data_IF_787758262670
#
_entry.id   IF_787758262670
#
_cell.length_a   1.000
_cell.length_b   1.000
_cell.length_c   1.000
_cell.angle_alpha   90.00
_cell.angle_beta   90.00
_cell.angle_gamma   90.00
#
_symmetry.space_group_name_H-M   'P 1'
#
loop_
_entity.id
_entity.type
_entity.pdbx_description
1 polymer ?
#
# COMPACT_ATOMS: atom_id res chain seq x y z
N UNK A 1 -9.29 8.08 54.65
CA UNK A 1 -8.26 6.82 54.17
C UNK A 1 -9.52 5.83 53.35
N UNK A 2 -10.07 6.15 52.27
CA UNK A 2 -11.54 5.05 51.59
C UNK A 2 -10.78 4.08 51.65
N UNK A 3 -11.06 2.79 52.47
CA UNK A 3 -10.94 1.91 51.55
C UNK A 3 -11.73 1.25 50.99
N UNK A 4 -10.63 1.02 49.69
CA UNK A 4 -11.09 0.76 48.24
C UNK A 4 -11.87 -0.89 48.85
N UNK A 5 -12.83 -1.42 48.31
CA UNK A 5 -13.80 -2.96 48.32
C UNK A 5 -13.66 -3.85 47.13
N UNK A 6 -12.56 -4.75 48.34
CA UNK A 6 -11.87 -5.72 47.70
C UNK A 6 -12.54 -6.34 46.42
N UNK A 7 -14.41 -6.33 46.48
CA UNK A 7 -15.05 -6.94 45.59
C UNK A 7 -14.91 -6.41 43.76
N UNK A 8 -14.45 -5.10 44.10
CA UNK A 8 -14.44 -4.40 42.67
C UNK A 8 -13.18 -5.00 42.19
N UNK A 9 -11.99 -5.86 42.27
CA UNK A 9 -11.59 -6.55 41.38
C UNK A 9 -11.48 -7.56 40.84
N UNK A 10 -12.99 -8.17 41.04
CA UNK A 10 -13.14 -9.11 40.44
C UNK A 10 -14.64 -8.87 39.43
N UNK A 11 -14.26 -7.90 39.08
CA UNK A 11 -15.36 -7.90 37.81
C UNK A 11 -14.47 -8.65 36.84
N UNK A 12 -15.14 -9.23 35.74
CA UNK A 12 -14.40 -9.83 34.65
C UNK A 12 -14.19 -8.85 33.97
N UNK A 13 -13.28 -8.10 34.20
CA UNK A 13 -12.40 -6.77 33.31
C UNK A 13 -12.57 -7.50 31.82
N UNK A 14 -13.38 -6.28 30.83
CA UNK A 14 -13.53 -6.46 29.58
C UNK A 14 -12.31 -6.77 28.86
N UNK A 15 -11.49 -8.20 29.30
CA UNK A 15 -10.33 -8.57 28.61
C UNK A 15 -10.29 -9.75 27.26
N UNK A 16 -10.24 -9.07 26.40
CA UNK A 16 -10.37 -9.71 25.20
C UNK A 16 -10.20 -11.58 25.31
N UNK A 17 -10.96 -12.18 25.05
CA UNK A 17 -10.93 -13.46 24.85
C UNK A 17 -10.42 -13.96 23.49
N UNK A 18 -9.13 -14.21 23.63
CA UNK A 18 -8.65 -15.22 21.95
C UNK A 18 -9.21 -16.04 21.83
N UNK A 19 -10.28 -15.73 20.73
CA UNK A 19 -10.88 -16.08 20.35
C UNK A 19 -10.05 -17.42 18.46
N UNK A 20 -9.00 -16.77 18.08
CA UNK A 20 -8.40 -17.07 16.72
C UNK A 20 -7.40 -17.52 17.55
N UNK A 21 -6.93 -18.84 17.47
CA UNK A 21 -5.46 -19.41 16.88
C UNK A 21 -4.08 -19.20 16.85
N UNK A 22 -2.88 -18.62 17.81
CA UNK A 22 -2.17 -18.09 16.88
C UNK A 22 -1.65 -18.28 16.35
N UNK A 23 -2.04 -18.94 14.49
CA UNK A 23 -1.10 -19.66 13.90
C UNK A 23 -0.01 -19.38 13.38
N UNK A 24 0.26 -17.80 13.12
CA UNK A 24 1.21 -17.10 12.29
C UNK A 24 2.43 -16.29 13.32
N UNK A 25 3.68 -16.89 12.66
CA UNK A 25 4.99 -16.39 13.51
C UNK A 25 5.13 -14.64 13.02
N UNK A 26 6.08 -14.00 13.94
CA UNK A 26 6.25 -13.14 13.69
C UNK A 26 7.07 -13.03 12.29
N UNK A 27 7.35 -13.61 11.77
CA UNK A 27 8.16 -13.66 10.51
C UNK A 27 6.99 -13.75 9.18
N UNK A 28 6.20 -14.05 9.07
CA UNK A 28 4.78 -14.28 8.27
C UNK A 28 4.20 -12.97 8.53
N UNK A 29 4.18 -12.41 10.00
CA UNK A 29 3.36 -11.45 10.29
C UNK A 29 3.97 -10.24 9.74
N UNK A 30 5.49 -10.05 9.72
CA UNK A 30 6.08 -9.32 8.89
C UNK A 30 5.62 -9.15 7.42
N UNK A 31 6.03 -10.26 7.11
CA UNK A 31 5.69 -10.26 5.23
C UNK A 31 4.53 -9.92 4.78
N UNK A 32 3.12 -10.30 5.43
CA UNK A 32 1.95 -10.07 5.03
C UNK A 32 1.77 -8.22 5.52
N UNK A 33 2.18 -7.70 6.84
CA UNK A 33 2.26 -6.47 6.77
C UNK A 33 2.92 -5.68 5.53
N UNK A 34 3.85 -5.99 4.81
CA UNK A 34 4.83 -5.02 3.77
C UNK A 34 4.32 -5.68 2.50
N UNK A 35 3.29 -7.06 2.38
CA UNK A 35 3.15 -6.61 1.07
C UNK A 35 2.21 -6.13 0.79
N UNK A 36 1.18 -5.44 1.99
CA UNK A 36 0.21 -4.89 1.95
C UNK A 36 0.25 -3.36 1.69
N UNK A 37 1.62 -3.43 1.88
CA UNK A 37 1.92 -1.56 1.23
C UNK A 37 2.13 -1.48 -0.21
N UNK A 38 2.76 -2.91 -0.75
CA UNK A 38 3.18 -3.35 -2.09
C UNK A 38 4.20 -2.07 -2.43
N UNK A 39 5.43 -2.63 -2.17
CA UNK A 39 6.54 -1.27 -2.48
C UNK A 39 6.69 -1.04 -4.14
N UNK A 40 6.51 -2.29 -4.84
CA UNK A 40 6.73 -2.52 -6.35
C UNK A 40 5.67 -1.18 -6.82
N UNK A 41 4.57 -1.60 -6.16
CA UNK A 41 3.35 -0.84 -6.74
C UNK A 41 3.16 0.76 -6.36
N UNK A 42 3.46 1.24 -5.02
CA UNK A 42 3.88 2.51 -5.29
C UNK A 42 4.91 3.02 -5.85
N UNK A 43 6.17 2.24 -6.26
CA UNK A 43 6.88 3.04 -7.08
C UNK A 43 6.59 3.23 -8.75
N UNK A 44 5.93 2.41 -8.80
CA UNK A 44 5.59 2.11 -10.58
C UNK A 44 4.24 2.82 -10.78
N UNK A 45 3.68 3.45 -9.76
CA UNK A 45 2.20 4.12 -9.85
C UNK A 45 2.20 5.70 -9.32
N UNK A 46 2.98 5.80 -8.18
CA UNK A 46 3.37 6.67 -7.10
C UNK A 46 4.67 7.80 -7.90
N UNK A 47 5.42 7.20 -7.96
CA UNK A 47 6.82 7.94 -8.46
C UNK A 47 6.84 9.02 -9.57
N UNK A 48 5.80 8.34 -10.57
CA UNK A 48 5.94 8.99 -11.61
C UNK A 48 5.18 10.65 -11.95
N UNK A 49 3.61 10.58 -11.26
CA UNK A 49 2.75 11.25 -10.63
C UNK A 49 3.43 12.39 -10.01
N UNK A 50 4.22 11.27 -8.75
CA UNK A 50 5.26 12.75 -7.95
C UNK A 50 5.79 13.45 -8.87
N UNK A 51 7.11 13.01 -9.78
CA UNK A 51 8.01 13.33 -10.64
C UNK A 51 7.17 14.40 -11.27
N UNK A 52 6.02 14.49 -12.71
CA UNK A 52 5.42 15.31 -13.06
C UNK A 52 4.41 16.65 -12.76
N UNK A 53 4.15 15.90 -10.69
CA UNK A 53 3.96 17.40 -10.09
C UNK A 53 4.75 17.85 -9.90
N UNK A 54 5.33 17.59 -8.88
CA UNK A 54 6.83 18.29 -8.15
C UNK A 54 8.02 18.24 -8.56
N UNK A 55 8.20 17.99 -9.95
CA UNK A 55 9.98 18.19 -10.68
C UNK A 55 11.02 17.51 -9.83
N UNK A 56 11.78 18.02 -10.06
CA UNK A 56 13.11 17.99 -9.32
C UNK A 56 12.97 17.97 -7.75
N UNK A 57 11.82 19.00 -6.97
CA UNK A 57 11.53 18.81 -5.74
C UNK A 57 10.73 17.11 -5.11
N UNK A 58 10.65 16.57 -6.45
CA UNK A 58 9.55 14.80 -5.92
C UNK A 58 10.59 14.45 -5.05
N UNK A 59 12.05 14.49 -5.00
CA UNK A 59 13.14 13.75 -3.86
C UNK A 59 12.87 14.16 -2.61
N UNK A 60 12.96 15.60 -2.13
CA UNK A 60 11.94 16.26 -1.03
C UNK A 60 10.86 15.85 -0.63
N UNK A 61 9.98 15.67 -1.55
CA UNK A 61 7.94 15.20 -1.09
C UNK A 61 8.51 14.39 -0.97
N UNK A 62 8.85 12.90 -1.26
CA UNK A 62 8.66 11.54 -0.66
C UNK A 62 9.40 11.77 0.66
N UNK A 63 10.51 12.21 0.59
CA UNK A 63 11.17 12.41 1.92
C UNK A 63 10.25 12.61 3.22
N UNK A 64 9.77 14.11 2.94
CA UNK A 64 8.67 14.71 4.01
C UNK A 64 7.72 13.53 4.39
N UNK A 65 6.39 12.77 2.90
CA UNK A 65 6.01 11.73 3.46
C UNK A 65 6.33 10.93 3.81
N UNK A 66 7.48 10.46 3.99
CA UNK A 66 8.49 8.98 4.66
C UNK A 66 8.41 9.36 5.78
N UNK A 67 8.55 10.84 6.54
CA UNK A 67 8.98 11.21 7.94
C UNK A 67 7.22 11.32 8.22
N UNK A 68 6.44 11.73 7.60
CA UNK A 68 5.00 11.97 8.22
C UNK A 68 4.44 10.09 8.26
N UNK A 69 4.87 9.04 7.40
CA UNK A 69 4.79 7.60 7.61
C UNK A 69 5.11 7.29 8.75
N UNK A 70 6.58 7.67 9.04
CA UNK A 70 7.09 7.01 10.45
C UNK A 70 5.83 7.64 11.80
N UNK A 71 5.89 8.47 11.77
CA UNK A 71 4.75 9.51 12.86
C UNK A 71 3.33 8.24 12.56
N UNK A 72 2.83 8.26 11.47
CA UNK A 72 1.35 7.39 11.45
C UNK A 72 1.85 6.25 11.68
N UNK A 73 2.75 5.45 11.74
CA UNK A 73 3.31 3.96 11.79
C UNK A 73 3.71 3.83 13.76
N UNK A 74 4.27 5.15 14.44
CA UNK A 74 4.24 5.33 16.02
C UNK A 74 2.90 5.03 16.43
N UNK A 75 1.81 6.13 16.35
CA UNK A 75 0.70 5.66 16.52
C UNK A 75 -0.28 4.77 16.47
N UNK A 76 0.03 4.10 15.48
CA UNK A 76 -0.33 2.75 15.22
C UNK A 76 0.60 1.79 15.89
N UNK A 77 1.77 1.79 16.34
CA UNK A 77 2.47 0.89 17.11
C UNK A 77 1.78 0.69 18.65
N UNK A 78 1.61 2.38 18.95
CA UNK A 78 1.19 2.85 20.20
C UNK A 78 -0.54 1.74 20.73
N UNK A 79 -1.28 2.39 19.13
CA UNK A 79 -2.97 2.02 19.47
C UNK A 79 -3.01 0.41 19.85
N UNK A 80 -1.81 -0.43 18.96
CA UNK A 80 -2.04 -1.24 18.67
C UNK A 80 -1.55 -2.67 19.94
N UNK A 81 -0.39 -1.65 20.54
CA UNK A 81 0.30 -2.36 22.08
C UNK A 81 -0.97 -2.33 22.95
N UNK A 82 -1.90 -1.01 23.20
CA UNK A 82 -3.12 -0.76 23.55
C UNK A 82 -3.98 -1.58 23.65
N UNK A 83 -4.41 -1.94 22.64
CA UNK A 83 -5.64 -2.35 22.43
C UNK A 83 -5.51 -3.66 21.26
N UNK A 84 -4.83 -5.09 21.88
CA UNK A 84 -4.27 -6.16 20.92
C UNK A 84 -6.18 -6.81 20.81
N UNK A 85 -6.44 -6.12 19.75
CA UNK A 85 -8.36 -7.52 19.74
C UNK A 85 -7.99 -6.87 17.85
N UNK A 86 -8.54 -8.58 17.27
CA UNK A 86 -8.83 -8.23 16.20
C UNK A 86 -9.67 -7.38 15.70
N UNK A 87 -9.49 -7.09 14.61
CA UNK A 87 -10.20 -6.24 13.45
C UNK A 87 -9.62 -4.84 12.97
N UNK A 88 -8.82 -5.19 13.44
CA UNK A 88 -7.84 -3.39 13.11
C UNK A 88 -8.54 -2.20 13.33
N UNK A 89 -8.86 -1.07 12.46
CA UNK A 89 -9.05 0.18 12.78
C UNK A 89 -10.51 0.78 13.25
N UNK A 90 -11.23 0.04 12.41
CA UNK A 90 -12.63 0.08 12.87
C UNK A 90 -13.12 -0.41 14.81
N UNK A 91 -12.22 -1.21 14.92
CA UNK A 91 -12.34 -1.88 16.41
C UNK A 91 -11.81 -0.78 17.28
N UNK A 92 -10.81 0.26 16.78
CA UNK A 92 -10.35 0.87 17.78
C UNK A 92 -10.91 2.28 17.45
N UNK A 93 -11.99 2.51 16.70
CA UNK A 93 -12.78 3.61 16.28
C UNK A 93 -13.84 3.68 16.93
N UNK A 94 -14.57 2.22 16.85
CA UNK A 94 -15.91 1.50 17.89
C UNK A 94 -15.15 2.33 19.38
N UNK A 95 -14.30 1.75 19.98
CA UNK A 95 -14.02 2.06 21.15
C UNK A 95 -13.60 3.59 21.70
N UNK A 96 -12.99 3.76 20.81
CA UNK A 96 -12.66 5.59 20.93
C UNK A 96 -13.56 7.03 21.10
N UNK A 97 -14.62 6.61 19.61
CA UNK A 97 -15.40 7.32 19.35
C UNK A 97 -17.01 7.05 19.56
N UNK A 98 -17.04 5.74 20.02
CA UNK A 98 -18.45 5.17 19.90
C UNK A 98 -18.74 4.18 18.68
N UNK A 99 -19.55 3.74 18.81
CA UNK A 99 -20.75 2.54 18.05
C UNK A 99 -20.65 3.45 16.46
N UNK A 100 -21.46 4.44 16.58
CA UNK A 100 -21.91 4.67 15.11
C UNK A 100 -20.54 5.03 14.27
N UNK A 101 -19.45 5.76 14.81
CA UNK A 101 -18.31 6.24 13.89
C UNK A 101 -17.78 4.44 13.60
N UNK A 102 -17.56 3.51 14.43
CA UNK A 102 -17.28 2.12 14.33
C UNK A 102 -17.82 1.72 13.20
N UNK A 103 -18.58 1.25 13.03
CA UNK A 103 -19.66 0.60 12.12
C UNK A 103 -19.89 1.84 11.08
N UNK A 104 -19.41 3.00 10.72
CA UNK A 104 -18.91 3.81 9.67
C UNK A 104 -17.90 3.31 9.24
N UNK A 105 -16.73 3.00 9.93
CA UNK A 105 -15.64 2.77 9.39
C UNK A 105 -15.13 1.67 9.04
N UNK A 106 -16.11 0.65 9.92
CA UNK A 106 -16.08 -0.77 8.97
C UNK A 106 -16.69 -1.12 7.79
N UNK A 107 -18.09 0.17 7.22
CA UNK A 107 -19.10 -0.04 5.80
C UNK A 107 -17.87 0.60 5.06
N UNK A 108 -16.87 1.75 4.85
CA UNK A 108 -15.90 2.24 4.43
C UNK A 108 -15.03 1.52 4.08
N UNK A 109 -14.38 0.32 5.27
CA UNK A 109 -13.42 -0.25 5.19
C UNK A 109 -13.90 -1.91 4.25
N UNK A 110 -15.50 -2.12 3.96
CA UNK A 110 -15.88 -3.05 3.18
C UNK A 110 -15.87 -2.48 1.71
N UNK A 111 -16.51 -1.32 1.52
CA UNK A 111 -16.76 -0.96 0.67
C UNK A 111 -15.11 -0.53 -0.43
N UNK A 112 -13.94 -0.10 -0.15
CA UNK A 112 -13.21 0.58 -0.24
C UNK A 112 -12.28 -1.42 -0.65
N UNK A 113 -12.47 -2.17 -0.01
CA UNK A 113 -11.84 -3.58 0.18
C UNK A 113 -12.76 -4.40 -1.45
N UNK A 114 -13.83 -3.71 -1.67
CA UNK A 114 -14.24 -4.42 -2.92
C UNK A 114 -13.76 -3.44 -4.11
N UNK A 115 -13.68 -1.97 -4.02
CA UNK A 115 -13.17 -1.22 -5.06
C UNK A 115 -11.64 -1.58 -5.32
N UNK A 116 -10.93 -2.15 -4.49
CA UNK A 116 -9.53 -2.26 -4.02
C UNK A 116 -9.42 -3.86 -5.72
N UNK A 117 -10.26 -4.95 -5.04
CA UNK A 117 -10.50 -6.18 -6.09
C UNK A 117 -10.58 -5.70 -7.43
N UNK A 118 -11.47 -4.74 -7.43
CA UNK A 118 -11.94 -3.95 -8.87
C UNK A 118 -10.83 -3.76 -9.68
N UNK A 119 -10.45 -1.97 -9.22
CA UNK A 119 -9.25 -1.67 -9.73
C UNK A 119 -7.76 -2.85 -10.21
N UNK A 120 -7.49 -3.44 -8.97
CA UNK A 120 -6.54 -4.63 -9.13
C UNK A 120 -7.03 -5.78 -10.43
N UNK A 121 -8.10 -6.25 -10.69
CA UNK A 121 -8.42 -7.43 -11.63
C UNK A 121 -8.16 -6.13 -13.32
N UNK A 122 -8.79 -4.70 -13.24
CA UNK A 122 -8.79 -4.11 -14.48
C UNK A 122 -7.03 -3.51 -14.83
N UNK A 123 -6.71 -3.21 -13.62
CA UNK A 123 -5.65 -2.89 -14.19
C UNK A 123 -4.04 -4.38 -14.79
N UNK A 124 -4.35 -5.41 -14.01
CA UNK A 124 -3.93 -6.62 -14.44
C UNK A 124 -4.31 -7.36 -15.77
N UNK A 125 -5.91 -6.95 -16.29
CA UNK A 125 -6.06 -6.77 -17.62
C UNK A 125 -5.48 -6.36 -18.42
N UNK A 126 -5.09 -5.03 -18.19
CA UNK A 126 -4.50 -3.79 -18.63
C UNK A 126 -3.11 -4.46 -18.96
N UNK A 127 -1.91 -4.65 -18.08
CA UNK A 127 -0.79 -5.22 -17.81
C UNK A 127 -0.79 -6.20 -18.51
N UNK A 128 -1.10 -7.00 -18.49
CA UNK A 128 -1.31 -8.81 -19.26
C UNK A 128 -1.88 -8.58 -20.40
N UNK A 129 -2.48 -7.54 -21.03
CA UNK A 129 -3.35 -7.76 -22.42
C UNK A 129 -2.56 -7.25 -22.99
N UNK A 130 -1.63 -6.31 -22.89
CA UNK A 130 -0.49 -6.24 -23.88
C UNK A 130 1.02 -7.25 -23.69
N UNK A 131 1.61 -7.86 -22.29
CA UNK A 131 2.27 -9.13 -23.20
C UNK A 131 1.54 -10.32 -23.76
N UNK A 132 0.04 -10.52 -23.82
CA UNK A 132 -0.73 -11.50 -24.34
C UNK A 132 -2.01 -11.04 -24.79
N UNK A 133 -1.22 -10.60 -26.33
CA UNK A 133 -3.03 -9.78 -27.17
C UNK A 133 -4.18 -10.68 -27.34
N UNK A 134 -3.87 -12.30 -27.50
CA UNK A 134 -4.88 -13.19 -28.05
C UNK A 134 -6.11 -13.39 -26.89
N UNK A 135 -5.37 -13.21 -25.63
CA UNK A 135 -6.47 -13.06 -24.25
C UNK A 135 -6.95 -11.60 -24.52
N UNK A 136 -9.08 -11.27 -24.18
CA UNK A 136 -9.03 -10.90 -24.23
C UNK A 136 -8.93 -10.27 -22.72
N UNK A 137 -8.78 -8.71 -22.20
CA UNK A 137 -8.24 -8.53 -20.97
C UNK A 137 -9.33 -8.23 -19.77
N UNK A 138 -10.49 -8.74 -20.41
CA UNK A 138 -11.68 -9.10 -19.51
C UNK A 138 -11.80 -10.16 -18.64
N UNK A 139 -11.44 -11.17 -19.58
CA UNK A 139 -11.45 -12.92 -18.96
C UNK A 139 -9.66 -12.89 -18.58
N UNK A 140 -9.15 -12.01 -18.17
CA UNK A 140 -7.63 -12.17 -17.40
C UNK A 140 -8.09 -11.50 -15.88
N UNK A 141 -8.76 -10.29 -16.11
CA UNK A 141 -9.52 -9.81 -14.83
C UNK A 141 -10.19 -10.99 -14.14
N UNK A 142 -10.91 -11.48 -14.79
CA UNK A 142 -12.15 -12.51 -14.20
C UNK A 142 -11.09 -13.50 -13.59
N UNK A 143 -10.42 -14.04 -14.13
CA UNK A 143 -9.36 -15.43 -13.92
C UNK A 143 -8.21 -15.13 -12.45
N UNK A 144 -7.75 -13.63 -12.42
CA UNK A 144 -7.09 -13.27 -11.49
C UNK A 144 -8.16 -13.39 -10.12
N UNK A 145 -9.50 -12.90 -10.28
CA UNK A 145 -10.20 -12.82 -9.05
C UNK A 145 -10.78 -13.77 -8.50
N UNK A 146 -10.66 -15.02 -9.40
CA UNK A 146 -10.68 -16.48 -9.13
C UNK A 146 -9.92 -16.98 -8.48
N UNK A 147 -8.80 -16.82 -9.15
CA UNK A 147 -7.45 -17.13 -8.45
C UNK A 147 -6.95 -16.81 -7.25
N UNK A 148 -7.03 -15.50 -7.00
CA UNK A 148 -6.81 -14.87 -5.57
C UNK A 148 -8.25 -15.21 -4.80
N UNK A 149 -9.48 -15.37 -5.19
CA UNK A 149 -9.95 -15.85 -3.78
C UNK A 149 -10.10 -17.25 -3.63
N UNK A 150 -9.76 -18.33 -4.49
CA UNK A 150 -9.07 -19.45 -4.58
C UNK A 150 -8.26 -19.68 -3.26
N UNK A 151 -6.89 -18.82 -3.24
CA UNK A 151 -6.01 -18.43 -2.73
C UNK A 151 -5.95 -18.17 -1.74
N UNK A 152 -7.46 -17.20 -1.46
CA UNK A 152 -7.62 -16.74 -0.22
C UNK A 152 -8.35 -17.24 0.73
N UNK A 153 -9.40 -18.74 0.04
CA UNK A 153 -10.28 -19.37 0.84
C UNK A 153 -8.97 -20.35 1.82
N UNK A 154 -7.46 -20.39 1.40
CA UNK A 154 -6.67 -21.57 1.68
C UNK A 154 -6.53 -20.86 3.64
N UNK A 155 -5.60 -21.50 4.41
CA UNK A 155 -5.86 -21.51 5.54
C UNK A 155 -4.75 -20.06 5.44
N UNK A 156 -4.66 -19.62 6.65
CA UNK A 156 -4.06 -17.83 6.80
C UNK A 156 -2.34 -18.06 7.03
N UNK A 157 -2.01 -19.35 7.85
CA UNK A 157 -0.33 -19.39 6.92
C UNK A 157 -0.21 -19.63 5.39
N UNK A 158 -0.82 -20.61 4.67
CA UNK A 158 -0.84 -20.60 3.45
C UNK A 158 -0.83 -19.60 2.65
N UNK A 159 -2.16 -18.33 3.34
CA UNK A 159 -1.88 -16.91 2.60
C UNK A 159 -0.96 -16.08 3.20
N UNK A 160 -0.30 -16.29 3.88
CA UNK A 160 0.40 -15.87 4.91
C UNK A 160 2.26 -15.83 3.71
N UNK A 161 2.04 -16.89 3.52
CA UNK A 161 3.37 -17.63 2.76
C UNK A 161 3.44 -17.17 1.42
N UNK A 162 2.37 -17.25 0.72
CA UNK A 162 2.01 -17.10 -0.78
C UNK A 162 2.18 -15.12 -0.64
N UNK A 163 1.53 -14.90 -0.19
CA UNK A 163 1.63 -13.14 0.29
C UNK A 163 3.28 -12.97 0.50
N UNK A 164 3.99 -13.70 1.05
CA UNK A 164 5.39 -13.51 1.72
C UNK A 164 6.48 -13.91 -0.35
N UNK A 165 5.86 -14.69 -0.57
CA UNK A 165 6.56 -14.95 -1.82
C UNK A 165 6.11 -14.04 -3.34
N UNK A 166 5.22 -13.54 -2.97
CA UNK A 166 5.01 -12.00 -4.31
C UNK A 166 5.67 -10.97 -3.53
N UNK A 167 5.48 -10.61 -2.48
CA UNK A 167 6.99 -9.80 -2.04
C UNK A 167 7.64 -10.02 -2.46
N UNK A 168 8.93 -11.26 -2.45
CA UNK A 168 9.81 -11.03 -2.49
C UNK A 168 10.04 -10.78 -3.97
N UNK A 169 8.85 -11.75 -5.06
CA UNK A 169 8.98 -11.25 -6.54
C UNK A 169 9.38 -9.33 -6.79
N UNK A 170 8.15 -8.75 -5.99
CA UNK A 170 8.23 -7.71 -5.79
C UNK A 170 9.38 -6.82 -5.58
N UNK A 171 10.44 -7.17 -5.09
CA UNK A 171 11.45 -6.89 -4.68
C UNK A 171 12.47 -7.04 -5.48
N UNK A 172 12.21 -8.25 -6.18
CA UNK A 172 13.34 -8.34 -7.19
C UNK A 172 13.22 -7.62 -8.33
N UNK A 173 11.99 -7.89 -8.58
CA UNK A 173 11.37 -6.56 -9.73
C UNK A 173 12.11 -5.23 -9.37
N UNK A 174 12.11 -4.70 -8.75
CA UNK A 174 12.54 -2.75 -7.96
C UNK A 174 13.79 -3.36 -8.36
N UNK A 175 14.79 -4.19 -7.76
CA UNK A 175 15.98 -4.12 -7.90
C UNK A 175 16.69 -4.01 -9.26
N UNK A 176 15.83 -5.38 -9.87
CA UNK A 176 16.24 -5.15 -11.56
C UNK A 176 16.37 -3.87 -12.35
N UNK A 177 15.42 -3.13 -11.51
CA UNK A 177 14.83 -1.80 -12.40
C UNK A 177 16.09 -0.91 -11.82
N UNK A 178 16.08 -0.71 -10.19
CA UNK A 178 17.14 -0.31 -9.52
C UNK A 178 18.54 0.23 -10.44
N UNK A 179 18.76 -1.56 -10.24
CA UNK A 179 20.55 -1.44 -10.68
C UNK A 179 20.84 -0.86 -11.73
N UNK A 180 20.31 -1.13 -13.46
CA UNK A 180 20.34 -0.06 -14.64
C UNK A 180 20.43 1.26 -13.84
N UNK A 181 19.44 1.89 -13.28
CA UNK A 181 19.81 3.23 -12.90
C UNK A 181 20.59 4.22 -12.42
N UNK A 182 21.47 3.31 -11.68
CA UNK A 182 22.93 3.62 -10.78
C UNK A 182 23.77 3.56 -12.00
N UNK A 183 23.72 2.94 -12.90
CA UNK A 183 24.82 2.66 -14.05
C UNK A 183 24.88 4.04 -15.01
N UNK A 184 23.50 4.81 -15.02
CA UNK A 184 23.21 5.70 -15.95
C UNK A 184 23.51 7.35 -16.02
N UNK A 185 23.87 7.22 -13.92
CA UNK A 185 23.91 8.58 -13.66
C UNK A 185 25.12 9.59 -13.44
N UNK A 186 26.07 8.69 -14.61
CA UNK A 186 27.54 9.02 -14.96
C UNK A 186 27.19 10.34 -16.55
N UNK A 187 26.32 10.39 -16.82
CA UNK A 187 25.92 11.20 -18.04
C UNK A 187 25.52 12.23 -17.52
N UNK A 188 25.69 13.50 -16.74
CA UNK A 188 25.38 15.05 -17.07
C UNK A 188 26.05 15.53 -18.24
N UNK A 189 24.91 16.33 -18.78
CA UNK A 189 25.44 17.75 -19.69
C UNK A 189 25.25 17.67 -20.62
N UNK A 190 24.71 18.17 -21.58
CA UNK A 190 25.08 19.02 -22.62
C UNK A 190 23.47 19.03 -23.39
N UNK A 191 22.38 17.98 -23.46
CA UNK A 191 20.99 18.25 -24.13
C UNK A 191 19.98 19.34 -23.47
N UNK A 192 20.47 19.29 -22.09
CA UNK A 192 19.39 20.18 -21.21
C UNK A 192 19.46 21.36 -22.05
N UNK A 193 21.24 22.17 -22.13
CA UNK A 193 21.31 23.28 -22.27
C UNK A 193 21.56 23.81 -23.61
N UNK A 194 21.30 22.58 -24.49
CA UNK A 194 20.46 23.10 -26.17
C UNK A 194 19.44 23.44 -26.23
N UNK A 195 18.52 22.60 -25.61
CA UNK A 195 16.90 22.50 -25.25
C UNK A 195 16.29 23.84 -24.34
N UNK A 196 16.99 24.70 -23.46
CA UNK A 196 16.74 25.97 -23.33
C UNK A 196 16.90 27.02 -24.07
N UNK A 197 18.41 26.71 -24.94
CA UNK A 197 18.65 28.47 -25.86
C UNK A 197 17.63 27.75 -27.17
N UNK A 198 17.15 26.91 -27.30
CA UNK A 198 16.12 26.97 -28.41
C UNK A 198 14.64 27.18 -28.44
N UNK A 199 14.16 27.35 -27.05
CA UNK A 199 13.25 27.93 -26.98
C UNK A 199 13.03 29.34 -26.83
N UNK A 200 14.09 30.34 -26.13
CA UNK A 200 14.78 31.57 -26.17
C UNK A 200 15.03 31.84 -27.60
N UNK A 201 15.12 31.66 -28.24
CA UNK A 201 15.25 32.37 -29.81
C UNK A 201 13.70 32.95 -30.31
N UNK A 202 13.84 34.46 -30.36
CA UNK A 202 12.44 35.13 -30.27
C UNK A 202 11.72 34.14 -32.30
N UNK A 203 11.00 33.46 -31.86
CA UNK A 203 10.41 33.79 -33.19
C UNK A 203 9.52 34.45 -33.91
N UNK A 204 10.48 34.59 -35.27
CA UNK A 204 10.01 35.34 -35.56
C UNK A 204 8.56 34.54 -36.47
N UNK A 205 7.41 34.83 -36.35
CA UNK A 205 6.32 34.82 -36.75
C UNK A 205 6.38 35.61 -38.32
N UNK A 206 6.13 34.86 -39.29
CA UNK A 206 5.69 35.31 -40.84
C UNK A 206 4.56 34.95 -40.83
N UNK A 207 3.42 36.26 -41.26
CA UNK A 207 2.25 36.88 -41.39
C UNK A 207 2.15 35.57 -42.77
N UNK A 208 1.75 34.33 -43.15
CA UNK A 208 1.50 33.67 -44.40
C UNK A 208 -0.27 33.35 -44.10
N UNK A 209 -0.56 34.80 -44.78
CA UNK A 209 -2.37 35.04 -45.52
C UNK A 209 -1.82 33.75 -46.76
#
# INVERSE_FOLDING_TARGET
MTELDPRLESSPGISYQQQLSRSLTMRENILITLSSVTPASSVFIIIPTVLLAAGGASVLTMAIAAVAAVFVGMCYAELSATYPVTGGEYTWAARLLGRPIGFALFLLALVSGVLIIGVIALGTGEYLGVAWSALSGKWIGVGVIVVTTVVAILNIRTNAWVTGVFLVVEILAVTVLALPSTSSAGRPSSSMRRRCRETTSPQSVSPDW
#
